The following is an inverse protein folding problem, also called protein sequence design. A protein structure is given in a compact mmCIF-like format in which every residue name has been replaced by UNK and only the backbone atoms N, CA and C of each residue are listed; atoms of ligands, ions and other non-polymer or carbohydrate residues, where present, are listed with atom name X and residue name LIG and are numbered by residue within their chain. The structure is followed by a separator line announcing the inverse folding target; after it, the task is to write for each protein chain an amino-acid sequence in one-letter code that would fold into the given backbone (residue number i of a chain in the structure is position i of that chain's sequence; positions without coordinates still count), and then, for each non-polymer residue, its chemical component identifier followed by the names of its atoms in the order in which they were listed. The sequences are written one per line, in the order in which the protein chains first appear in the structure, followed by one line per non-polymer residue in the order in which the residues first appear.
data_IF_554889108778
#
_entry.id   IF_554889108778
#
_cell.length_a   1.000
_cell.length_b   1.000
_cell.length_c   1.000
_cell.angle_alpha   90.00
_cell.angle_beta   90.00
_cell.angle_gamma   90.00
#
_symmetry.space_group_name_H-M   'P 1'
#
loop_
_entity.id
_entity.type
_entity.pdbx_description
1 polymer ?
#
# COMPACT_ATOMS: atom_id res chain seq x y z
N UNK A 1 -22.49 69.29 4.08
CA UNK A 1 -21.54 69.86 3.46
C UNK A 1 -20.66 68.58 3.13
N UNK A 2 -20.75 67.73 2.32
CA UNK A 2 -21.21 67.14 1.79
C UNK A 2 -20.29 65.74 1.00
N UNK A 3 -21.08 64.64 1.38
CA UNK A 3 -21.02 63.01 1.62
C UNK A 3 -20.97 62.53 0.41
N UNK A 4 -20.10 63.09 -0.77
CA UNK A 4 -20.41 62.96 -2.20
C UNK A 4 -18.72 62.34 -3.03
N UNK A 5 -18.15 62.18 -2.52
CA UNK A 5 -16.60 62.07 -3.46
C UNK A 5 -15.84 61.03 -3.26
N UNK A 6 -16.37 59.83 -2.31
CA UNK A 6 -15.30 58.81 -1.90
C UNK A 6 -16.37 57.33 -1.98
N UNK A 7 -17.17 57.31 -3.07
CA UNK A 7 -17.71 56.15 -3.44
C UNK A 7 -17.22 55.88 -4.97
N UNK A 8 -16.26 56.31 -5.74
CA UNK A 8 -15.75 56.34 -6.44
C UNK A 8 -14.50 55.67 -6.86
N UNK A 9 -13.75 55.15 -6.19
CA UNK A 9 -11.95 54.68 -6.08
C UNK A 9 -12.19 53.42 -5.47
N UNK A 10 -13.17 52.50 -5.26
CA UNK A 10 -13.47 50.86 -4.67
C UNK A 10 -14.40 50.18 -5.69
N UNK A 11 -13.91 50.46 -7.53
CA UNK A 11 -14.97 49.47 -8.39
C UNK A 11 -13.32 49.27 -9.40
N UNK A 12 -12.66 48.92 -8.96
CA UNK A 12 -11.36 48.78 -9.66
C UNK A 12 -10.32 48.22 -9.08
N UNK A 13 -10.77 46.49 -7.79
CA UNK A 13 -9.61 45.94 -7.79
C UNK A 13 -10.16 44.38 -7.62
N UNK A 14 -11.48 43.92 -8.68
CA UNK A 14 -11.96 42.35 -7.96
C UNK A 14 -11.80 41.99 -9.59
N UNK A 15 -10.62 42.01 -10.29
CA UNK A 15 -10.65 41.28 -11.30
C UNK A 15 -9.77 39.97 -10.51
N UNK A 16 -10.91 38.92 -10.50
CA UNK A 16 -11.07 37.75 -9.89
C UNK A 16 -9.91 37.22 -10.99
N UNK A 17 -8.80 37.25 -10.49
CA UNK A 17 -8.30 35.85 -11.34
C UNK A 17 -8.55 34.78 -11.31
N UNK A 18 -9.45 34.06 -12.39
CA UNK A 18 -10.20 32.87 -12.23
C UNK A 18 -9.30 32.66 -12.76
N UNK A 19 -7.95 31.71 -11.88
CA UNK A 19 -7.63 30.24 -13.35
C UNK A 19 -8.26 29.67 -13.79
N UNK A 20 -8.97 29.21 -15.17
CA UNK A 20 -9.43 28.41 -15.56
C UNK A 20 -9.39 26.98 -14.63
N UNK A 21 -10.28 26.88 -13.74
CA UNK A 21 -10.36 25.18 -13.86
C UNK A 21 -10.65 24.88 -15.40
N UNK A 22 -9.78 24.11 -15.31
CA UNK A 22 -10.06 22.59 -16.94
C UNK A 22 -11.51 22.40 -16.77
N UNK A 23 -12.47 22.74 -17.11
CA UNK A 23 -13.51 22.17 -17.00
C UNK A 23 -13.49 20.89 -17.41
N UNK A 24 -13.58 19.83 -16.52
CA UNK A 24 -13.16 18.08 -16.75
C UNK A 24 -14.41 18.13 -18.03
N UNK A 25 -14.33 18.05 -19.50
CA UNK A 25 -15.14 17.64 -20.34
C UNK A 25 -16.27 16.56 -19.91
N UNK A 26 -17.70 15.99 -19.79
CA UNK A 26 -17.82 15.34 -19.89
C UNK A 26 -17.49 14.20 -21.04
N UNK A 27 -17.08 13.38 -20.55
CA UNK A 27 -17.35 12.11 -21.68
C UNK A 27 -18.59 11.70 -22.52
N UNK A 28 -18.38 11.69 -23.94
CA UNK A 28 -19.25 11.45 -24.75
C UNK A 28 -19.80 9.97 -24.65
N UNK A 29 -20.99 9.73 -24.26
CA UNK A 29 -21.44 8.06 -24.21
C UNK A 29 -21.12 7.47 -26.21
N UNK A 30 -20.24 7.80 -26.58
CA UNK A 30 -20.23 7.57 -28.18
C UNK A 30 -18.74 6.97 -28.13
N UNK A 31 -17.81 7.43 -27.46
CA UNK A 31 -16.98 7.12 -26.91
C UNK A 31 -16.78 5.33 -26.22
N UNK A 32 -18.07 5.46 -25.33
CA UNK A 32 -18.21 3.65 -25.08
C UNK A 32 -16.77 3.12 -24.51
N UNK A 33 -16.17 3.76 -23.57
CA UNK A 33 -14.81 3.44 -23.02
C UNK A 33 -15.08 2.26 -22.21
N UNK A 34 -14.65 0.65 -22.54
CA UNK A 34 -14.20 -0.11 -21.53
C UNK A 34 -12.40 -0.76 -21.30
N UNK A 35 -12.44 -0.61 -19.87
CA UNK A 35 -11.16 -0.37 -19.46
C UNK A 35 -11.13 -1.80 -18.70
N UNK A 36 -9.99 -2.43 -18.72
CA UNK A 36 -9.55 -3.18 -18.12
C UNK A 36 -7.93 -3.48 -18.11
N UNK A 37 -7.90 -4.17 -16.27
CA UNK A 37 -6.53 -4.25 -16.44
C UNK A 37 -6.16 -5.84 -15.83
N UNK A 38 -4.79 -6.54 -15.84
CA UNK A 38 -4.60 -8.03 -15.88
C UNK A 38 -2.92 -7.42 -15.15
N UNK A 39 -2.68 -8.39 -14.80
CA UNK A 39 -0.97 -8.48 -14.06
C UNK A 39 -1.04 -9.91 -13.79
N UNK A 40 0.61 -10.49 -13.69
CA UNK A 40 1.37 -11.40 -13.36
C UNK A 40 2.02 -10.97 -12.22
N UNK A 41 1.85 -11.46 -10.91
CA UNK A 41 2.75 -10.74 -9.87
C UNK A 41 4.39 -10.46 -9.85
N UNK A 42 4.66 -9.76 -9.09
CA UNK A 42 6.44 -9.52 -9.51
C UNK A 42 7.06 -9.45 -10.73
N UNK A 43 6.00 -9.38 -11.92
CA UNK A 43 6.43 -9.91 -13.03
C UNK A 43 5.55 -8.20 -14.56
N UNK A 44 4.50 -8.31 -14.61
CA UNK A 44 4.00 -7.24 -15.22
C UNK A 44 2.68 -7.01 -15.15
N UNK A 45 2.32 -5.74 -15.83
CA UNK A 45 0.81 -5.54 -15.17
C UNK A 45 0.75 -4.84 -16.46
N UNK A 46 -0.46 -5.37 -17.33
CA UNK A 46 -0.99 -5.17 -18.54
C UNK A 46 -2.34 -4.34 -18.54
N UNK A 47 -2.61 -2.79 -18.91
CA UNK A 47 -4.09 -1.87 -18.96
C UNK A 47 -4.43 -1.93 -20.22
N UNK A 48 -5.58 -2.29 -20.59
CA UNK A 48 -5.94 -2.42 -21.64
C UNK A 48 -7.42 -1.44 -21.40
N UNK A 49 -7.53 -0.75 -22.75
CA UNK A 49 -8.88 0.29 -22.99
C UNK A 49 -9.50 -0.06 -24.65
N UNK A 50 -10.78 -0.44 -24.58
CA UNK A 50 -11.32 -0.42 -25.52
C UNK A 50 -12.56 0.60 -25.58
N UNK A 51 -12.23 1.68 -26.69
CA UNK A 51 -13.03 2.73 -27.06
C UNK A 51 -13.15 2.92 -28.32
N UNK A 52 -15.16 3.34 -28.84
CA UNK A 52 -15.04 3.97 -30.00
C UNK A 52 -14.31 5.10 -30.19
N UNK A 53 -13.55 5.43 -31.63
CA UNK A 53 -12.75 6.42 -32.11
C UNK A 53 -13.90 7.92 -32.66
N UNK A 54 -15.11 8.14 -32.00
CA UNK A 54 -16.01 9.29 -31.68
C UNK A 54 -16.20 10.06 -30.57
N UNK A 55 -15.81 11.41 -30.48
CA UNK A 55 -15.13 12.13 -31.44
C UNK A 55 -14.01 11.43 -31.94
N UNK A 56 -13.26 12.18 -33.36
CA UNK A 56 -11.36 11.32 -33.62
C UNK A 56 -10.97 11.88 -32.61
N UNK A 57 -10.30 10.68 -31.98
CA UNK A 57 -9.38 10.73 -30.82
C UNK A 57 -7.73 10.57 -31.31
N UNK A 58 -6.97 11.28 -31.14
CA UNK A 58 -5.53 11.73 -32.00
C UNK A 58 -4.65 10.85 -30.18
N UNK A 59 -5.01 10.62 -29.32
CA UNK A 59 -3.66 10.29 -28.57
C UNK A 59 -4.70 10.31 -27.23
N UNK A 60 -3.92 8.69 -26.23
CA UNK A 60 -4.52 8.66 -24.95
C UNK A 60 -3.12 8.67 -24.13
N UNK A 61 -3.18 8.98 -22.88
CA UNK A 61 -2.48 8.94 -21.67
C UNK A 61 -2.71 8.08 -20.87
N UNK A 62 -2.23 6.71 -20.53
CA UNK A 62 -2.60 6.74 -19.36
C UNK A 62 -1.70 6.92 -17.78
N UNK A 63 -2.43 7.23 -16.85
CA UNK A 63 -1.70 7.29 -15.84
C UNK A 63 -1.71 6.27 -14.90
N UNK A 64 -0.89 6.23 -13.94
CA UNK A 64 -1.10 5.10 -12.76
C UNK A 64 -0.04 5.83 -11.45
N UNK A 65 -1.35 5.36 -10.31
CA UNK A 65 -0.46 5.90 -9.34
C UNK A 65 -0.69 4.78 -8.00
N UNK A 66 0.24 4.78 -7.00
CA UNK A 66 0.66 4.14 -5.87
C UNK A 66 0.77 4.69 -5.21
N UNK A 67 0.61 4.80 -3.28
CA UNK A 67 1.47 5.39 -2.60
C UNK A 67 2.54 5.23 -1.98
N UNK A 68 3.41 4.02 -3.30
CA UNK A 68 5.07 4.07 -2.76
C UNK A 68 5.69 4.88 -3.85
N UNK A 69 4.50 5.17 -5.15
CA UNK A 69 5.21 5.92 -5.71
C UNK A 69 5.37 7.62 -5.81
N UNK A 70 6.27 7.79 -5.80
CA UNK A 70 6.87 9.70 -5.59
C UNK A 70 6.30 10.36 -6.70
N UNK A 71 5.57 9.99 -8.29
CA UNK A 71 5.20 10.75 -8.93
C UNK A 71 4.11 9.51 -9.66
N UNK A 72 3.35 10.16 -10.35
CA UNK A 72 2.19 9.56 -10.77
C UNK A 72 3.16 9.03 -12.54
N UNK A 73 3.14 7.38 -12.79
CA UNK A 73 3.59 7.26 -14.00
C UNK A 73 2.53 7.62 -15.04
N UNK A 74 2.85 8.01 -15.75
CA UNK A 74 2.54 8.37 -17.12
C UNK A 74 2.70 7.66 -18.32
N UNK A 75 2.27 6.92 -19.25
CA UNK A 75 2.66 6.39 -20.59
C UNK A 75 1.31 7.27 -21.91
N UNK A 76 2.20 7.63 -22.64
CA UNK A 76 1.45 8.38 -24.11
C UNK A 76 0.95 7.35 -24.71
N UNK A 77 0.00 6.70 -25.64
CA UNK A 77 -0.14 6.56 -26.55
C UNK A 77 -0.84 6.78 -27.87
N UNK A 78 -0.02 6.93 -29.28
CA UNK A 78 -0.60 7.36 -30.59
C UNK A 78 -1.72 6.74 -30.86
N UNK A 79 -3.15 7.47 -31.61
CA UNK A 79 -4.34 6.67 -32.15
C UNK A 79 -4.25 7.21 -33.38
N UNK A 80 -3.94 5.99 -34.60
CA UNK A 80 -3.82 5.70 -35.54
C UNK A 80 -4.98 5.15 -36.43
N UNK A 81 -6.12 5.63 -36.14
CA UNK A 81 -7.80 5.36 -36.02
C UNK A 81 -8.55 5.96 -36.88
N UNK A 82 -9.80 5.52 -38.00
CA UNK A 82 -10.27 6.79 -38.41
C UNK A 82 -11.46 7.12 -37.40
N UNK A 83 -12.09 7.78 -37.84
CA UNK A 83 -13.14 8.34 -37.30
C UNK A 83 -14.59 7.27 -37.11
N UNK A 84 -15.12 6.48 -36.17
CA UNK A 84 -16.36 5.40 -35.85
C UNK A 84 -15.50 4.20 -35.45
N UNK A 85 -14.29 3.66 -35.70
CA UNK A 85 -13.45 2.71 -35.53
C UNK A 85 -13.84 2.04 -34.07
N UNK A 86 -13.56 1.00 -33.72
CA UNK A 86 -13.32 0.46 -32.01
C UNK A 86 -11.83 0.54 -32.61
N UNK A 87 -11.17 1.30 -31.29
CA UNK A 87 -9.97 1.23 -30.69
C UNK A 87 -9.28 0.40 -29.76
N UNK A 88 -8.30 -0.51 -29.57
CA UNK A 88 -8.03 -0.92 -28.64
C UNK A 88 -6.84 -1.05 -28.29
N UNK A 89 -6.42 0.08 -26.75
CA UNK A 89 -5.22 0.39 -26.48
C UNK A 89 -4.79 -0.71 -25.35
N UNK A 90 -3.33 -0.78 -25.60
CA UNK A 90 -2.14 -1.85 -24.88
C UNK A 90 -1.16 -1.13 -24.02
N UNK A 91 -1.12 -1.15 -23.05
CA UNK A 91 -0.21 -0.45 -22.49
C UNK A 91 0.68 -1.84 -21.17
N UNK A 92 1.86 -1.69 -21.43
CA UNK A 92 2.45 -2.47 -20.15
C UNK A 92 3.70 -2.20 -19.17
N UNK A 93 3.64 -2.28 -18.15
CA UNK A 93 4.34 -1.82 -17.30
C UNK A 93 5.20 -3.22 -16.80
N UNK A 94 6.49 -3.20 -16.81
CA UNK A 94 7.49 -4.09 -16.42
C UNK A 94 7.24 -3.88 -14.55
N UNK A 95 7.00 -5.02 -14.24
CA UNK A 95 7.45 -4.62 -12.69
C UNK A 95 8.40 -5.03 -11.85
N UNK A 96 9.29 -5.57 -12.57
CA UNK A 96 10.64 -6.12 -12.55
C UNK A 96 11.48 -4.66 -12.78
N UNK A 97 11.33 -3.63 -13.65
CA UNK A 97 11.88 -2.30 -13.49
C UNK A 97 11.03 -1.13 -12.63
N UNK A 98 9.69 -1.49 -12.33
CA UNK A 98 9.03 -0.82 -11.18
C UNK A 98 8.16 -1.76 -10.13
N UNK A 99 9.08 -2.03 -9.39
CA UNK A 99 8.39 -3.12 -8.71
C UNK A 99 7.23 -2.14 -7.62
N UNK A 100 6.13 -3.31 -7.38
CA UNK A 100 5.07 -2.88 -6.50
C UNK A 100 5.00 -3.90 -5.63
N UNK A 101 4.41 -2.88 -4.37
CA UNK A 101 4.72 -3.36 -2.66
C UNK A 101 3.37 -4.91 -2.51
N UNK A 102 3.34 -5.45 -2.48
CA UNK A 102 2.40 -6.40 -1.94
C UNK A 102 0.79 -5.72 -1.86
N UNK A 103 -0.01 -6.27 -2.44
CA UNK A 103 -1.51 -5.70 -1.49
C UNK A 103 -1.17 -4.35 -1.50
N UNK A 104 -0.80 -3.49 -2.33
CA UNK A 104 -0.78 -2.01 -2.95
C UNK A 104 -1.83 -2.09 -3.45
N UNK A 105 -2.68 -0.77 -3.13
CA UNK A 105 -3.73 -0.22 -4.00
C UNK A 105 -3.25 0.66 -5.10
N UNK A 106 -3.37 0.33 -6.71
CA UNK A 106 -3.05 0.92 -7.52
C UNK A 106 -4.66 1.70 -8.29
N UNK A 107 -4.02 2.94 -8.39
CA UNK A 107 -5.33 3.61 -8.81
C UNK A 107 -5.01 4.05 -10.42
N UNK A 108 -5.52 3.95 -11.11
CA UNK A 108 -5.03 3.89 -12.94
C UNK A 108 -6.77 4.74 -13.86
N UNK A 109 -6.39 5.46 -14.08
CA UNK A 109 -6.82 5.97 -15.30
C UNK A 109 -6.44 6.84 -16.22
N UNK A 110 -7.54 6.80 -17.59
CA UNK A 110 -7.02 7.16 -18.59
C UNK A 110 -7.45 8.84 -19.05
N UNK A 111 -6.22 9.26 -20.00
CA UNK A 111 -7.27 10.37 -20.82
C UNK A 111 -7.11 10.64 -22.02
N UNK A 112 -8.18 10.69 -22.58
CA UNK A 112 -8.18 10.75 -24.42
C UNK A 112 -8.06 11.85 -24.64
N UNK A 113 -7.65 12.25 -25.99
CA UNK A 113 -7.06 13.44 -26.79
C UNK A 113 -7.73 13.48 -28.05
N UNK A 114 -8.61 14.37 -28.52
CA UNK A 114 -9.52 14.22 -29.32
C UNK A 114 -8.90 15.13 -30.64
N UNK A 115 -8.72 15.28 -31.79
CA UNK A 115 -8.31 15.94 -32.52
C UNK A 115 -8.13 17.45 -32.84
N UNK A 116 -9.75 18.12 -31.95
CA UNK A 116 -9.93 19.62 -31.70
C UNK A 116 -8.91 19.85 -30.74
N UNK A 117 -8.49 19.27 -29.84
CA UNK A 117 -7.71 19.54 -28.45
C UNK A 117 -8.22 19.27 -27.24
N UNK A 118 -10.14 18.71 -27.61
CA UNK A 118 -10.35 18.01 -26.35
C UNK A 118 -10.15 16.89 -25.32
N UNK A 119 -10.08 17.12 -23.67
CA UNK A 119 -9.48 16.45 -23.26
C UNK A 119 -11.03 15.61 -22.78
N UNK A 120 -11.02 14.39 -22.48
CA UNK A 120 -11.57 13.40 -21.72
C UNK A 120 -11.07 12.75 -20.99
N UNK A 121 -11.33 12.64 -19.58
CA UNK A 121 -10.40 12.24 -18.48
C UNK A 121 -11.60 11.07 -17.94
N UNK A 122 -11.23 9.64 -18.29
CA UNK A 122 -12.22 8.54 -17.64
C UNK A 122 -12.08 8.75 -16.45
N UNK A 123 -13.31 7.86 -15.54
CA UNK A 123 -12.94 7.50 -14.58
C UNK A 123 -12.20 6.81 -13.93
N UNK A 124 -11.84 6.77 -12.72
CA UNK A 124 -10.04 6.46 -12.00
C UNK A 124 -11.02 5.07 -11.46
N UNK A 125 -10.24 3.93 -11.98
CA UNK A 125 -10.23 2.74 -11.54
C UNK A 125 -9.44 2.47 -10.09
N UNK A 126 -9.54 1.60 -9.06
CA UNK A 126 -8.87 0.76 -8.04
C UNK A 126 -8.49 -0.44 -8.69
N UNK A 127 -7.61 -1.10 -8.21
CA UNK A 127 -6.73 -2.66 -8.22
C UNK A 127 -6.29 -2.78 -7.14
N UNK A 128 -6.60 -3.81 -6.02
CA UNK A 128 -6.00 -4.13 -5.53
C UNK A 128 -4.58 -5.44 -5.74
N UNK A 129 -3.50 -5.06 -5.60
CA UNK A 129 -2.46 -5.72 -6.94
C UNK A 129 -2.21 -6.84 -5.28
N UNK A 130 -2.93 -7.99 -5.17
CA UNK A 130 -2.90 -9.22 -4.52
C UNK A 130 -1.35 -10.25 -5.34
N UNK A 131 -1.16 -10.98 -4.43
CA UNK A 131 -0.20 -12.07 -4.91
C UNK A 131 -1.61 -13.24 -5.48
N UNK A 132 -1.57 -13.20 -6.94
CA UNK A 132 -2.11 -13.67 -7.47
C UNK A 132 -1.46 -15.53 -8.14
N UNK A 133 -0.35 -15.07 -7.14
CA UNK A 133 0.03 -17.01 -7.56
C UNK A 133 -0.64 -17.87 -6.58
N UNK A 134 -2.00 -17.48 -5.77
CA UNK A 134 -2.15 -17.87 -4.32
C UNK A 134 -3.89 -17.75 -4.69
N UNK A 135 -4.66 -18.90 -4.17
CA UNK A 135 -5.66 -18.69 -3.71
C UNK A 135 -5.98 -17.97 -2.56
N UNK A 136 -6.22 -17.03 -1.64
CA UNK A 136 -6.42 -17.12 -0.52
C UNK A 136 -7.85 -17.11 -0.10
N UNK A 137 -7.92 -17.64 1.28
CA UNK A 137 -9.21 -17.73 1.95
C UNK A 137 -8.80 -16.39 2.72
N UNK A 138 -10.86 -16.28 3.36
CA UNK A 138 -10.52 -14.59 3.59
C UNK A 138 -11.66 -15.11 5.52
N UNK A 139 -11.17 -14.08 6.41
CA UNK A 139 -11.68 -14.37 7.29
C UNK A 139 -11.34 -12.63 8.09
N UNK A 140 -12.76 -12.17 8.52
CA UNK A 140 -12.49 -10.65 8.91
C UNK A 140 -13.73 -10.13 10.29
N UNK A 141 -13.07 -9.58 11.24
CA UNK A 141 -14.04 -8.94 12.13
C UNK A 141 -13.35 -8.00 12.38
N UNK A 142 -13.65 -6.60 13.13
CA UNK A 142 -13.79 -5.19 13.58
C UNK A 142 -12.40 -4.57 12.95
N UNK A 143 -13.07 -4.64 11.60
CA UNK A 143 -11.71 -4.12 11.07
C UNK A 143 -10.21 -4.75 10.81
N UNK A 144 -10.20 -5.99 10.86
CA UNK A 144 -9.22 -6.82 11.13
C UNK A 144 -9.90 -7.73 9.61
N UNK A 145 -8.70 -7.88 8.71
CA UNK A 145 -9.07 -8.64 7.74
C UNK A 145 -7.73 -9.99 7.80
N UNK A 146 -7.81 -11.22 7.91
CA UNK A 146 -6.96 -12.52 7.34
C UNK A 146 -7.06 -12.99 6.34
N UNK A 147 -6.18 -13.27 5.59
CA UNK A 147 -5.82 -13.99 4.21
C UNK A 147 -4.61 -15.29 4.98
N UNK A 148 -5.30 -16.55 4.10
CA UNK A 148 -4.37 -17.40 4.00
C UNK A 148 -4.62 -18.80 2.70
N UNK A 149 -3.50 -19.03 3.17
CA UNK A 149 -3.33 -20.62 1.93
C UNK A 149 -2.94 -21.50 2.35
N UNK A 150 -4.61 -22.09 2.97
CA UNK A 150 -3.97 -23.76 3.51
C UNK A 150 -5.27 -24.63 3.50
N UNK A 151 -4.73 -26.04 3.64
CA UNK A 151 -6.46 -26.93 3.48
C UNK A 151 -6.25 -27.32 4.96
N UNK A 152 -7.09 -27.60 6.02
CA UNK A 152 -7.30 -28.17 7.15
C UNK A 152 -7.29 -26.60 7.95
N UNK A 153 -7.21 -27.20 9.54
CA UNK A 153 -7.37 -26.05 10.64
C UNK A 153 -7.34 -24.42 10.00
N UNK A 154 -8.24 -24.44 10.89
CA UNK A 154 -8.87 -22.74 10.30
C UNK A 154 -7.40 -21.54 10.85
N UNK A 155 -6.23 -21.73 10.44
CA UNK A 155 -5.51 -20.44 10.48
C UNK A 155 -5.62 -19.31 10.89
N UNK A 156 -7.01 -18.86 9.76
CA UNK A 156 -7.49 -17.21 9.60
C UNK A 156 -8.26 -17.18 11.14
N UNK A 157 -8.89 -17.98 11.19
CA UNK A 157 -9.24 -17.83 12.66
C UNK A 157 -8.41 -17.69 13.86
N UNK A 158 -7.62 -18.84 13.82
CA UNK A 158 -6.26 -18.83 14.71
C UNK A 158 -5.81 -17.04 15.12
N UNK A 159 -5.29 -16.67 13.82
CA UNK A 159 -4.44 -15.34 13.89
C UNK A 159 -5.29 -13.92 14.29
N UNK A 160 -6.65 -14.21 13.80
CA UNK A 160 -7.81 -13.36 13.90
C UNK A 160 -7.94 -13.18 15.39
N UNK A 161 -8.32 -14.39 16.05
CA UNK A 161 -8.04 -14.17 17.76
C UNK A 161 -7.21 -13.83 17.96
N UNK A 162 -5.76 -14.16 17.68
CA UNK A 162 -4.20 -13.38 18.60
C UNK A 162 -4.28 -11.91 17.89
N UNK A 163 -4.69 -11.56 17.44
CA UNK A 163 -4.86 -9.67 17.10
C UNK A 163 -6.08 -9.17 17.92
N UNK A 164 -6.89 -9.90 18.67
CA UNK A 164 -7.98 -9.46 18.95
C UNK A 164 -7.44 -9.50 20.77
N UNK A 165 -6.70 -10.77 20.79
CA UNK A 165 -6.10 -10.97 22.10
C UNK A 165 -4.97 -9.82 22.26
N UNK A 166 -4.53 -10.06 21.42
CA UNK A 166 -3.18 -9.00 21.61
C UNK A 166 -3.40 -7.33 21.43
N UNK A 167 -4.18 -6.66 20.54
CA UNK A 167 -4.49 -5.80 20.18
C UNK A 167 -5.00 -4.48 21.84
N UNK A 168 -5.51 -4.45 22.68
CA UNK A 168 -5.53 -3.73 24.35
C UNK A 168 -4.67 -3.99 24.65
N UNK A 169 -3.46 -4.78 24.83
CA UNK A 169 -2.56 -4.99 25.54
C UNK A 169 -1.28 -3.98 24.92
N UNK A 170 -1.22 -3.90 23.39
CA UNK A 170 -0.19 -3.07 22.96
C UNK A 170 -0.90 -1.22 22.79
N UNK A 171 -2.03 -1.35 22.46
CA UNK A 171 -2.83 0.28 22.90
C UNK A 171 -3.05 1.02 24.35
N UNK A 172 -2.69 -0.01 25.20
CA UNK A 172 -2.71 0.23 26.47
C UNK A 172 -1.47 1.21 26.67
N UNK A 173 -0.71 1.15 25.79
CA UNK A 173 1.38 1.52 25.59
C UNK A 173 1.44 2.62 24.84
N UNK A 174 1.00 1.92 23.51
CA UNK A 174 0.85 3.08 22.43
C UNK A 174 0.26 4.13 22.26
N UNK A 175 -1.47 4.08 22.83
CA UNK A 175 -2.12 4.61 22.83
C UNK A 175 -2.76 4.80 21.27
N UNK A 176 -2.30 4.30 20.14
CA UNK A 176 -2.55 4.64 18.91
C UNK A 176 -3.47 3.46 18.45
N UNK A 177 -4.87 3.65 17.10
CA UNK A 177 -5.74 2.81 16.53
C UNK A 177 -5.46 1.72 15.50
N UNK A 178 -5.68 0.73 15.23
CA UNK A 178 -5.48 -0.06 14.31
C UNK A 178 -5.42 1.09 12.53
N UNK A 179 -4.93 1.03 11.85
CA UNK A 179 -5.23 1.01 10.28
C UNK A 179 -6.25 0.38 10.10
N UNK A 180 -7.07 0.97 9.26
CA UNK A 180 -8.57 0.75 8.81
C UNK A 180 -8.33 0.52 7.18
N UNK A 181 -8.61 -0.24 6.25
CA UNK A 181 -8.50 -2.06 6.99
C UNK A 181 -6.97 -2.27 7.60
N UNK A 182 -6.66 -3.00 8.61
CA UNK A 182 -5.96 -3.73 8.77
C UNK A 182 -6.00 -5.56 8.18
N UNK A 183 -4.75 -5.81 7.20
CA UNK A 183 -4.93 -6.95 6.48
C UNK A 183 -3.66 -7.65 6.69
N UNK A 184 -4.10 -9.02 7.11
CA UNK A 184 -2.92 -9.67 8.03
C UNK A 184 -2.73 -11.55 6.26
N UNK A 185 -1.67 -11.12 6.06
CA UNK A 185 -1.40 -12.17 4.98
C UNK A 185 -0.55 -13.37 5.63
N UNK A 186 -1.31 -14.61 5.28
CA UNK A 186 -0.25 -15.57 6.18
C UNK A 186 -0.13 -16.65 4.98
N UNK A 187 1.47 -16.30 4.22
CA UNK A 187 1.85 -17.13 3.67
C UNK A 187 2.46 -18.33 3.90
N UNK A 188 2.09 -19.32 2.93
CA UNK A 188 2.49 -20.76 2.94
C UNK A 188 3.85 -21.32 3.60
N UNK A 189 4.71 -20.71 3.28
CA UNK A 189 6.22 -20.74 3.80
C UNK A 189 6.59 -19.41 4.10
N UNK A 190 7.99 -19.44 4.53
CA UNK A 190 9.00 -18.36 4.53
C UNK A 190 9.55 -18.36 3.10
N UNK A 191 9.87 -19.44 2.44
CA UNK A 191 10.25 -19.39 1.30
C UNK A 191 9.14 -18.36 0.22
N UNK A 192 7.86 -18.53 0.44
CA UNK A 192 6.97 -18.12 -0.37
C UNK A 192 7.03 -16.58 0.03
N UNK A 193 6.76 -16.14 0.81
CA UNK A 193 7.05 -14.85 1.39
C UNK A 193 8.58 -14.06 1.07
N UNK A 194 9.71 -14.73 0.76
CA UNK A 194 10.34 -14.12 0.88
C UNK A 194 10.55 -13.94 -0.63
N UNK A 195 10.05 -14.76 -1.79
CA UNK A 195 10.04 -14.80 -2.67
C UNK A 195 8.77 -13.38 -3.13
N UNK A 196 7.81 -13.22 -2.29
CA UNK A 196 7.05 -12.26 -2.74
C UNK A 196 7.99 -10.60 -2.55
N UNK A 197 8.37 -10.80 -1.28
CA UNK A 197 9.21 -9.49 -0.95
C UNK A 197 10.43 -9.33 -1.87
N UNK A 198 11.11 -9.66 -2.56
CA UNK A 198 12.23 -10.11 -3.15
C UNK A 198 11.59 -9.02 -4.63
N UNK A 199 10.46 -9.59 -5.14
CA UNK A 199 9.90 -9.44 -6.21
C UNK A 199 9.16 -7.81 -6.02
N UNK A 200 8.96 -7.59 -4.99
CA UNK A 200 8.67 -6.40 -4.58
C UNK A 200 9.67 -5.11 -4.77
N UNK A 201 10.90 -5.64 -4.15
CA UNK A 201 12.32 -4.63 -4.35
C UNK A 201 12.67 -4.61 -2.56
N UNK A 202 11.75 -5.67 -1.55
CA UNK A 202 11.85 -4.99 -0.06
C UNK A 202 12.55 -6.63 0.43
N UNK A 203 13.62 -6.14 1.43
CA UNK A 203 14.13 -7.21 1.88
C UNK A 203 13.51 -7.86 3.46
N UNK A 204 13.90 -9.29 3.07
CA UNK A 204 13.00 -10.04 4.02
C UNK A 204 13.70 -9.68 5.59
N UNK A 205 12.84 -9.54 6.38
CA UNK A 205 13.36 -9.98 7.85
C UNK A 205 11.69 -10.76 8.35
N UNK A 206 12.35 -11.43 9.25
CA UNK A 206 10.89 -12.82 9.78
C UNK A 206 9.72 -12.52 9.24
N UNK A 207 8.67 -11.66 9.69
CA UNK A 207 7.90 -10.81 9.07
C UNK A 207 8.35 -9.37 8.33
N UNK A 208 6.91 -9.07 7.81
CA UNK A 208 7.00 -7.98 7.07
C UNK A 208 5.48 -7.04 7.45
N UNK A 209 5.65 -5.78 8.16
CA UNK A 209 4.35 -5.08 8.19
C UNK A 209 4.82 -3.70 7.09
N UNK A 210 3.89 -3.37 6.42
CA UNK A 210 3.52 -1.98 5.56
C UNK A 210 2.42 -1.15 6.59
N UNK A 211 3.16 -0.28 7.28
CA UNK A 211 2.56 0.26 8.13
C UNK A 211 1.55 1.68 7.34
N UNK A 212 1.93 2.00 6.41
CA UNK A 212 1.58 3.22 5.32
C UNK A 212 0.81 2.14 4.48
N UNK A 213 0.36 0.69 4.03
CA UNK A 213 -0.41 -0.07 3.23
C UNK A 213 -1.91 -0.46 4.75
N UNK A 214 -1.41 -0.87 5.97
CA UNK A 214 -2.13 -1.46 6.80
C UNK A 214 -2.11 -2.88 6.41
N UNK A 215 -1.06 -3.64 6.00
CA UNK A 215 -0.47 -5.15 5.21
C UNK A 215 0.43 -5.12 6.39
N UNK A 216 -0.08 -6.85 6.80
CA UNK A 216 1.28 -7.74 7.50
C UNK A 216 1.09 -8.98 6.99
N UNK A 217 2.27 -9.28 6.47
CA UNK A 217 2.39 -10.37 5.73
C UNK A 217 3.70 -11.71 6.72
N UNK A 218 3.28 -12.63 6.85
CA UNK A 218 3.69 -14.20 7.83
C UNK A 218 3.55 -15.30 6.97
N UNK A 219 4.74 -15.44 7.26
CA UNK A 219 5.16 -16.95 6.86
C UNK A 219 4.08 -17.90 8.19
N UNK A 220 3.37 -18.92 7.79
CA UNK A 220 2.47 -19.91 8.48
C UNK A 220 3.05 -21.43 7.87
N UNK A 221 4.33 -21.99 7.65
CA UNK A 221 4.23 -23.31 7.36
C UNK A 221 4.50 -24.38 7.97
N UNK A 222 4.31 -24.50 8.84
CA UNK A 222 3.97 -25.63 10.07
C UNK A 222 2.83 -25.60 10.80
N UNK A 223 1.67 -26.51 10.37
CA UNK A 223 0.38 -26.37 11.71
C UNK A 223 0.92 -26.82 12.86
N UNK A 224 1.71 -27.38 13.30
CA UNK A 224 2.14 -27.91 14.94
C UNK A 224 2.67 -26.93 15.50
N UNK A 225 3.45 -25.87 15.04
CA UNK A 225 3.87 -24.75 15.43
C UNK A 225 3.27 -22.99 15.32
N UNK A 226 2.45 -23.24 14.06
CA UNK A 226 1.93 -21.85 13.99
C UNK A 226 1.35 -21.28 14.83
N UNK A 227 0.67 -21.96 16.11
CA UNK A 227 -0.35 -20.81 16.83
C UNK A 227 1.02 -20.05 18.04
N UNK A 228 1.97 -21.24 18.04
CA UNK A 228 2.94 -20.32 18.67
C UNK A 228 3.68 -19.49 17.96
N UNK A 229 3.97 -19.19 16.67
CA UNK A 229 5.27 -18.87 15.85
C UNK A 229 3.83 -17.29 15.62
N UNK A 230 2.25 -17.27 15.55
CA UNK A 230 1.62 -16.33 15.43
C UNK A 230 0.86 -15.21 16.74
N UNK A 231 1.62 -15.92 17.83
CA UNK A 231 1.15 -15.33 19.38
C UNK A 231 2.35 -14.55 19.69
N UNK A 232 3.60 -15.01 18.44
CA UNK A 232 4.59 -14.28 18.76
C UNK A 232 4.77 -12.82 17.71
N UNK A 233 4.90 -13.73 16.23
CA UNK A 233 5.07 -12.65 15.34
C UNK A 233 3.62 -11.53 15.12
N UNK A 234 2.43 -11.74 15.66
CA UNK A 234 1.36 -10.97 15.20
C UNK A 234 1.44 -9.64 16.29
N UNK A 235 1.39 -9.98 17.19
CA UNK A 235 1.81 -8.75 18.26
C UNK A 235 2.77 -7.66 18.46
N UNK A 236 4.17 -8.73 17.69
CA UNK A 236 5.33 -7.95 16.95
C UNK A 236 5.07 -7.16 16.01
N UNK A 237 4.39 -7.41 15.01
CA UNK A 237 4.52 -6.63 13.81
C UNK A 237 3.35 -5.45 14.03
N UNK A 238 2.05 -6.06 14.82
CA UNK A 238 0.97 -5.14 15.33
C UNK A 238 1.61 -4.08 16.19
N UNK A 239 2.60 -3.98 16.54
CA UNK A 239 3.41 -3.23 17.42
C UNK A 239 4.05 -2.24 15.99
N UNK A 240 4.91 -2.44 15.55
CA UNK A 240 5.37 -1.37 14.46
C UNK A 240 4.53 -0.81 13.60
N UNK A 241 3.10 -1.30 13.76
CA UNK A 241 2.02 -0.85 13.00
C UNK A 241 1.53 0.64 13.98
N UNK A 242 1.28 -0.07 15.48
CA UNK A 242 0.69 1.08 15.89
C UNK A 242 1.79 2.33 16.58
N UNK A 243 2.83 1.94 16.02
CA UNK A 243 4.18 2.93 16.56
C UNK A 243 4.16 3.69 15.77
N UNK A 244 4.10 3.38 14.10
CA UNK A 244 4.27 4.18 13.13
C UNK A 244 2.81 4.78 12.88
N UNK A 245 1.75 4.47 13.51
CA UNK A 245 0.84 5.19 13.41
C UNK A 245 0.22 6.66 14.45
N UNK A 246 1.11 6.18 15.94
CA UNK A 246 1.62 7.35 16.86
C UNK A 246 2.94 8.32 16.77
N UNK A 247 3.45 7.91 15.99
CA UNK A 247 5.31 8.66 15.60
C UNK A 247 4.47 9.45 14.38
N UNK A 248 3.51 9.27 13.70
CA UNK A 248 3.40 9.30 12.41
C UNK A 248 5.16 10.12 11.53
N UNK A 249 5.17 11.33 10.84
CA UNK A 249 6.23 11.95 10.63
C UNK A 249 7.36 11.29 10.96
N UNK A 250 7.27 11.64 12.44
CA UNK A 250 8.32 11.21 13.38
C UNK A 250 8.75 9.69 13.03
N UNK A 251 7.99 9.05 12.87
CA UNK A 251 8.74 7.43 12.56
C UNK A 251 10.00 7.32 12.00
N UNK A 252 10.42 7.86 11.33
CA UNK A 252 11.72 7.45 10.29
C UNK A 252 13.11 8.21 11.06
N UNK A 253 12.57 8.97 12.27
CA UNK A 253 13.72 9.06 13.21
C UNK A 253 13.50 8.42 14.73
N UNK A 254 13.32 7.62 14.17
CA UNK A 254 12.28 6.52 15.64
C UNK A 254 14.08 5.78 15.48
N UNK A 255 14.66 5.57 16.69
CA UNK A 255 15.58 4.43 17.25
C UNK A 255 15.29 3.09 17.16
N UNK A 256 15.79 2.04 16.24
CA UNK A 256 15.47 1.12 15.72
C UNK A 256 15.40 0.22 16.99
N UNK A 257 16.36 0.67 17.76
CA UNK A 257 16.07 -0.10 19.30
C UNK A 257 14.80 -0.24 20.04
N UNK A 258 14.16 1.05 20.11
CA UNK A 258 13.12 1.71 20.94
C UNK A 258 12.31 0.50 19.90
N UNK A 259 12.02 0.94 18.70
CA UNK A 259 10.72 0.36 17.62
C UNK A 259 10.85 -1.28 17.57
N UNK A 260 11.81 -1.76 17.58
CA UNK A 260 11.82 -3.88 17.59
C UNK A 260 11.56 -4.20 19.52
N UNK A 261 12.39 -2.91 20.19
CA UNK A 261 12.31 -3.69 21.46
C UNK A 261 10.84 -3.62 22.49
N UNK A 262 9.70 -2.32 21.73
CA UNK A 262 8.48 -2.45 22.16
C UNK A 262 8.05 -3.49 21.43
N UNK A 263 7.98 -3.87 20.01
CA UNK A 263 7.69 -4.81 19.68
C UNK A 263 7.26 -6.17 20.31
N UNK A 264 9.23 -6.77 20.24
CA UNK A 264 9.42 -7.71 21.10
C UNK A 264 8.52 -7.72 22.81
N UNK A 265 8.52 -6.63 23.03
CA UNK A 265 7.94 -6.95 24.57
C UNK A 265 6.55 -6.91 24.70
N UNK A 266 6.04 -7.08 23.27
CA UNK A 266 4.35 -7.19 23.15
C UNK A 266 4.26 -8.75 22.89
N UNK A 267 5.31 -9.52 22.09
CA UNK A 267 5.08 -10.71 21.75
C UNK A 267 4.58 -11.79 22.94
N UNK A 268 3.56 -12.59 22.65
CA UNK A 268 2.24 -13.31 23.77
C UNK A 268 3.49 -14.38 24.15
N UNK A 269 4.29 -15.26 23.03
CA UNK A 269 5.11 -15.91 23.60
C UNK A 269 6.77 -15.37 22.92
N UNK A 270 7.34 -14.91 23.70
CA UNK A 270 8.64 -14.64 23.84
C UNK A 270 9.41 -15.43 22.86
N UNK A 271 10.43 -15.13 22.07
CA UNK A 271 11.87 -16.49 21.76
C UNK A 271 12.34 -16.97 22.68
N UNK A 272 12.79 -18.19 22.98
CA UNK A 272 13.18 -18.93 24.09
C UNK A 272 14.76 -18.54 23.90
N UNK A 273 15.07 -17.78 22.58
CA UNK A 273 16.81 -17.71 22.65
C UNK A 273 17.27 -16.24 23.11
N UNK A 274 16.29 -15.81 23.16
CA UNK A 274 16.53 -14.35 23.94
C UNK A 274 17.16 -14.33 25.02
N UNK A 275 16.82 -14.78 26.14
CA UNK A 275 16.96 -14.85 27.33
C UNK A 275 18.65 -15.56 27.79
N UNK A 276 18.98 -16.95 26.95
CA UNK A 276 20.14 -16.80 26.87
C UNK A 276 21.06 -16.15 26.56
N UNK A 277 21.10 -15.68 25.31
CA UNK A 277 21.70 -14.56 24.45
C UNK A 277 21.78 -13.42 25.23
N UNK A 278 21.20 -12.91 25.79
CA UNK A 278 21.14 -11.80 27.20
C UNK A 278 22.70 -12.29 28.07
N UNK A 279 22.40 -13.43 29.19
CA UNK A 279 23.00 -14.31 29.63
C UNK A 279 24.76 -14.55 29.17
N UNK A 280 24.53 -15.06 27.97
CA UNK A 280 26.16 -15.51 27.37
C UNK A 280 26.50 -13.87 27.08
N UNK A 281 25.92 -12.70 26.62
CA UNK A 281 25.98 -11.68 26.48
C UNK A 281 27.10 -10.64 27.87
N UNK A 282 26.14 -10.99 29.08
CA UNK A 282 26.40 -10.64 30.27
C UNK A 282 27.77 -11.00 30.71
N UNK A 283 27.57 -12.92 30.55
CA UNK A 283 28.98 -13.30 30.90
C UNK A 283 30.26 -13.15 30.23
N UNK A 284 30.30 -12.80 29.45
CA UNK A 284 31.02 -12.45 27.85
C UNK A 284 31.83 -10.86 28.05
N UNK A 285 31.19 -10.27 29.08
CA UNK A 285 31.09 -8.50 28.91
C UNK A 285 31.24 -8.27 27.68
N UNK A 286 30.24 -8.29 26.73
CA UNK A 286 29.62 -8.33 25.51
C UNK A 286 28.35 -7.46 25.36
N UNK A 287 27.77 -7.01 26.47
CA UNK A 287 26.27 -6.14 26.33
C UNK A 287 26.72 -4.96 25.16
N UNK A 288 25.81 -4.68 24.44
CA UNK A 288 25.75 -3.72 24.09
C UNK A 288 25.37 -2.52 24.68
N UNK A 289 26.18 -1.29 24.69
CA UNK A 289 26.22 0.25 25.48
C UNK A 289 24.62 0.83 25.29
N UNK A 290 24.04 0.68 26.30
CA UNK A 290 22.71 1.83 25.58
C UNK A 290 23.15 3.04 24.83
N UNK A 291 23.90 3.74 24.38
CA UNK A 291 24.34 5.00 23.69
C UNK A 291 24.69 4.08 22.27
N UNK A 292 24.91 3.60 21.93
CA UNK A 292 25.22 2.89 20.56
C UNK A 292 23.85 2.25 20.16
N UNK A 293 23.16 1.64 21.16
CA UNK A 293 21.82 1.33 20.51
C UNK A 293 21.29 2.43 19.25
N UNK A 294 21.10 3.78 20.20
CA UNK A 294 20.45 4.77 19.75
C UNK A 294 20.96 4.82 18.16
N UNK A 295 22.21 4.70 17.71
CA UNK A 295 22.93 5.07 16.53
C UNK A 295 23.05 3.79 15.50
N UNK A 296 23.43 2.63 16.05
CA UNK A 296 23.93 1.30 15.48
C UNK A 296 23.26 0.25 16.20
N UNK A 297 22.02 -0.43 15.60
CA UNK A 297 21.33 -1.50 15.79
C UNK A 297 21.79 -2.68 14.65
N UNK A 298 22.27 -4.18 15.53
CA UNK A 298 22.66 -4.75 14.72
C UNK A 298 21.41 -5.32 14.19
N UNK A 299 21.74 -5.64 12.57
CA UNK A 299 21.11 -6.42 12.03
C UNK A 299 20.91 -7.95 12.09
#
# INVERSE_FOLDING_TARGET
MNIRWLLLLLIACAAVWATPALAQTAVPATLSPEGEVAYAFGQQMTFSLQVRNEPLLQSAVLFVSTPQFENTYSHQLPIEAGKGDLINLRHELDLTAVPLQPFTLVTYWWVLEAADGTLYELPHANLEYADDQFVWKETAQAGVEIYWVADGLDLGQVALDVVLESLPRIQSVVQADLPNPLSIYLYPSASDLRAALRLSGQDWVAGHASPELGVVLLPAENPRTAVVDLRRRIPHELSHLLVYRAAGTGYANMPRWFDEGLATLFESVPNPNYEPALQDALASDQIIPFEELCVSFPR
#
